data_IF_573672078067
#
_entry.id   IF_573672078067
#
_cell.length_a   1.000
_cell.length_b   1.000
_cell.length_c   1.000
_cell.angle_alpha   90.00
_cell.angle_beta   90.00
_cell.angle_gamma   90.00
#
_symmetry.space_group_name_H-M   'P 1'
#
loop_
_entity.id
_entity.type
_entity.pdbx_description
1 polymer ?
#
# COMPACT_ATOMS: atom_id res chain seq x y z
N UNK A 1 6.35 6.79 -2.53
CA UNK A 1 7.36 5.40 -2.14
C UNK A 1 7.89 5.00 -3.02
N UNK A 2 9.07 5.24 -2.75
CA UNK A 2 10.11 4.43 -3.69
C UNK A 2 10.25 2.38 -3.51
N UNK A 3 10.80 2.16 -4.38
CA UNK A 3 10.52 0.75 -4.50
C UNK A 3 11.55 0.43 -3.84
N UNK A 4 12.91 1.29 -3.22
CA UNK A 4 14.09 0.79 -2.71
C UNK A 4 13.68 0.85 -1.30
N UNK A 5 12.87 1.92 -0.67
CA UNK A 5 12.16 1.82 0.33
C UNK A 5 11.61 0.61 0.98
N UNK A 6 10.64 -0.23 0.34
CA UNK A 6 10.04 -1.12 0.59
C UNK A 6 10.98 -2.07 0.64
N UNK A 7 11.70 -2.70 -0.06
CA UNK A 7 12.89 -3.36 -0.46
C UNK A 7 13.78 -3.54 0.90
N UNK A 8 14.11 -2.52 1.57
CA UNK A 8 14.81 -2.16 2.68
C UNK A 8 14.12 -2.69 4.47
N UNK A 9 12.27 -2.16 4.19
CA UNK A 9 11.94 -2.85 5.19
C UNK A 9 11.66 -4.16 5.57
N UNK A 10 11.78 -4.66 7.07
CA UNK A 10 11.25 -6.13 7.24
C UNK A 10 9.62 -6.61 6.79
N UNK A 11 9.77 -7.71 6.38
CA UNK A 11 7.94 -8.78 5.93
C UNK A 11 7.19 -8.08 7.02
N UNK A 12 7.37 -8.04 8.47
CA UNK A 12 6.54 -7.73 9.11
C UNK A 12 5.71 -6.33 9.20
N UNK A 13 7.05 -5.35 9.04
CA UNK A 13 6.71 -3.75 8.47
C UNK A 13 6.03 -3.88 7.22
N UNK A 14 6.27 -4.45 6.40
CA UNK A 14 5.61 -4.21 5.10
C UNK A 14 4.13 -4.69 5.20
N UNK A 15 3.97 -5.96 6.20
CA UNK A 15 2.55 -6.17 6.51
C UNK A 15 1.73 -5.28 7.69
N UNK A 16 2.40 -4.72 8.29
CA UNK A 16 1.95 -3.25 8.90
C UNK A 16 1.52 -1.85 8.24
N UNK A 17 2.12 -1.89 6.87
CA UNK A 17 2.25 -0.40 6.12
C UNK A 17 1.14 -1.22 5.44
N UNK A 18 0.95 -2.24 4.59
CA UNK A 18 -0.23 -2.78 4.44
C UNK A 18 -1.54 -2.60 4.99
N UNK A 19 -1.63 -2.73 6.45
CA UNK A 19 -3.14 -2.44 6.74
C UNK A 19 -3.17 -1.12 7.31
N UNK A 20 -2.29 -0.42 7.42
CA UNK A 20 -2.51 1.30 7.43
C UNK A 20 -2.75 2.08 6.30
N UNK A 21 -2.66 1.49 5.33
CA UNK A 21 -2.69 1.61 3.80
C UNK A 21 -3.86 1.34 3.39
N UNK A 22 -4.31 0.08 4.08
CA UNK A 22 -5.84 -0.22 3.89
C UNK A 22 -6.90 0.71 4.73
N UNK A 23 -6.39 1.08 5.79
CA UNK A 23 -7.28 1.92 6.36
C UNK A 23 -7.42 3.34 6.13
N UNK A 24 -6.33 3.70 5.53
CA UNK A 24 -6.28 5.38 4.52
C UNK A 24 -7.21 5.09 3.36
N UNK A 25 -7.06 3.75 2.49
CA UNK A 25 -7.86 3.51 1.38
C UNK A 25 -9.53 3.44 2.10
N UNK A 26 -9.79 3.11 2.90
CA UNK A 26 -11.19 2.85 3.59
C UNK A 26 -11.79 4.17 3.92
N UNK A 27 -10.62 5.08 4.66
CA UNK A 27 -11.20 6.64 4.85
C UNK A 27 -11.49 6.89 3.58
N UNK A 28 -10.56 7.39 2.72
CA UNK A 28 -10.61 7.86 1.35
C UNK A 28 -11.85 7.43 0.00
N UNK A 29 -12.45 5.76 0.66
CA UNK A 29 -13.46 5.52 -0.52
C UNK A 29 -14.73 6.43 0.75
N UNK A 30 -14.76 6.38 1.78
CA UNK A 30 -15.94 6.65 2.42
C UNK A 30 -16.08 8.56 1.96
N UNK A 31 -14.79 9.00 2.12
CA UNK A 31 -15.05 10.49 1.81
C UNK A 31 -15.16 10.66 0.17
N UNK A 32 -15.29 9.91 -0.46
CA UNK A 32 -15.49 9.64 -1.90
C UNK A 32 -16.78 9.47 -2.26
N UNK A 33 -17.69 8.31 -1.36
CA UNK A 33 -19.30 8.10 -1.44
C UNK A 33 -19.96 9.48 -0.83
N UNK A 34 -19.41 10.30 0.28
CA UNK A 34 -19.75 11.54 0.69
C UNK A 34 -19.42 12.51 -0.35
N UNK A 35 -19.00 13.10 -1.16
CA UNK A 35 -18.63 13.59 -2.37
C UNK A 35 -17.76 14.91 -1.63
N UNK A 36 -17.09 14.30 -0.42
CA UNK A 36 -15.51 15.05 -0.11
C UNK A 36 -14.32 15.37 -0.47
N UNK A 37 -14.14 14.27 -1.47
CA UNK A 37 -13.17 13.64 -1.50
C UNK A 37 -12.09 14.87 -2.27
N UNK A 38 -11.05 15.39 -1.81
CA UNK A 38 -10.12 16.52 -1.94
C UNK A 38 -9.21 15.79 -2.62
N UNK A 39 -8.61 14.69 -2.68
CA UNK A 39 -7.12 14.18 -3.48
C UNK A 39 -7.85 12.50 -4.09
N UNK A 40 -8.21 12.84 -5.07
CA UNK A 40 -8.05 11.48 -5.23
C UNK A 40 -7.24 10.66 -6.09
N UNK A 41 -6.24 11.72 -6.46
CA UNK A 41 -4.61 10.89 -6.84
C UNK A 41 -3.92 10.41 -5.73
N UNK A 42 -4.58 10.48 -4.60
CA UNK A 42 -4.16 9.83 -3.56
C UNK A 42 -4.57 8.04 -3.61
N UNK A 43 -5.68 8.06 -3.72
CA UNK A 43 -6.27 7.15 -3.75
C UNK A 43 -5.54 5.85 -4.67
N UNK A 44 -4.84 6.47 -5.92
CA UNK A 44 -4.47 5.81 -6.76
C UNK A 44 -3.26 5.49 -6.50
N UNK A 45 -2.46 6.44 -5.59
CA UNK A 45 -1.07 6.16 -4.95
C UNK A 45 -1.13 5.23 -3.87
N UNK A 46 -2.15 5.01 -3.01
CA UNK A 46 -2.29 4.13 -1.88
C UNK A 46 -2.08 2.18 -2.80
N UNK A 47 -3.07 2.45 -3.55
CA UNK A 47 -3.80 1.19 -4.54
C UNK A 47 -2.32 0.62 -4.93
N UNK A 48 -1.33 1.61 -5.48
CA UNK A 48 0.15 1.51 -6.45
C UNK A 48 1.33 0.82 -5.03
N UNK A 49 1.03 1.49 -3.88
CA UNK A 49 2.10 0.95 -3.34
C UNK A 49 1.90 0.03 -2.34
N UNK A 50 0.46 -0.67 -2.18
CA UNK A 50 -0.39 -1.83 -1.53
C UNK A 50 0.52 -2.88 -2.76
N UNK A 51 0.17 -2.72 -3.75
CA UNK A 51 0.67 -3.57 -4.97
C UNK A 51 2.20 -3.63 -5.40
N UNK A 52 2.67 -2.96 -5.05
CA UNK A 52 4.32 -2.72 -4.81
C UNK A 52 4.80 -3.58 -3.81
N UNK A 53 4.11 -3.41 -2.60
CA UNK A 53 4.68 -4.11 -1.37
C UNK A 53 4.34 -5.61 -1.93
N UNK A 54 3.21 -6.00 -2.14
CA UNK A 54 2.77 -7.38 -2.64
C UNK A 54 3.63 -8.00 -3.28
N UNK A 55 4.01 -7.50 -4.24
CA UNK A 55 5.15 -7.89 -5.49
C UNK A 55 6.33 -8.17 -4.71
N UNK A 56 6.74 -7.03 -4.04
CA UNK A 56 8.17 -7.55 -3.20
C UNK A 56 8.06 -8.72 -2.30
N UNK A 57 7.11 -8.82 -1.64
CA UNK A 57 6.66 -9.72 -0.67
C UNK A 57 7.02 -11.13 -1.83
N UNK A 58 6.02 -10.81 -2.63
CA UNK A 58 6.09 -12.15 -3.59
C UNK A 58 7.26 -12.79 -4.45
N UNK A 59 8.12 -11.74 -4.43
CA UNK A 59 9.45 -11.79 -5.09
C UNK A 59 10.45 -12.41 -4.03
N UNK A 60 9.98 -11.91 -2.94
CA UNK A 60 11.13 -12.78 -1.89
C UNK A 60 10.80 -14.19 -1.70
N UNK A 61 9.18 -14.74 -1.81
CA UNK A 61 8.88 -16.08 -1.42
C UNK A 61 9.61 -16.45 -2.41
N UNK A 62 9.38 -15.97 -3.72
CA UNK A 62 10.02 -17.43 -4.99
C UNK A 62 11.64 -17.21 -4.98
N UNK A 63 12.47 -16.26 -4.29
CA UNK A 63 13.59 -16.34 -3.90
C UNK A 63 14.28 -17.38 -2.66
N UNK A 64 13.28 -17.06 -1.78
CA UNK A 64 13.56 -18.29 -0.75
C UNK A 64 12.65 -19.39 -0.83
N UNK A 65 12.84 -20.50 -2.35
CA UNK A 65 12.28 -21.87 -2.91
C UNK A 65 13.69 -22.02 -4.06
#
# INVERSE_FOLDING_TARGET
MLAKEIREKSNDELLKDIDTLKEELFNLRFQQATGALENSARMKDIKKTIARIKTVMGERARAAE
#
